data_IF_728821864970
#
_entry.id   IF_728821864970
#
_cell.length_a   1.000
_cell.length_b   1.000
_cell.length_c   1.000
_cell.angle_alpha   90.00
_cell.angle_beta   90.00
_cell.angle_gamma   90.00
#
_symmetry.space_group_name_H-M   'P 1'
#
loop_
_entity.id
_entity.type
_entity.pdbx_description
1 polymer ?
#
# COMPACT_ATOMS: atom_id res chain seq x y z
N UNK A 1 4.35 -7.99 15.10
CA UNK A 1 4.08 -9.58 14.67
C UNK A 1 4.13 -9.32 13.13
N UNK A 2 4.52 -10.95 12.41
CA UNK A 2 5.05 -11.29 10.82
C UNK A 2 3.96 -12.62 10.43
N UNK A 3 4.02 -12.15 8.96
CA UNK A 3 3.16 -12.98 8.47
C UNK A 3 3.90 -14.14 7.28
N UNK A 4 3.69 -14.83 6.89
CA UNK A 4 4.81 -15.36 5.41
C UNK A 4 3.28 -15.86 4.58
N UNK A 5 3.71 -14.97 3.29
CA UNK A 5 2.80 -15.67 2.21
C UNK A 5 3.36 -16.39 0.87
N UNK A 6 3.23 -17.06 -0.16
CA UNK A 6 4.02 -18.32 -0.89
C UNK A 6 3.12 -17.36 -2.05
N UNK A 7 3.81 -17.02 -3.10
CA UNK A 7 2.62 -16.18 -4.33
C UNK A 7 3.90 -16.20 -5.17
N UNK A 8 2.77 -16.80 -6.84
CA UNK A 8 3.58 -16.92 -7.71
C UNK A 8 3.46 -15.62 -9.14
N UNK A 9 4.71 -14.61 -9.00
CA UNK A 9 4.22 -13.93 -10.45
C UNK A 9 5.42 -13.87 -11.29
N UNK A 10 4.58 -13.38 -12.75
CA UNK A 10 5.45 -13.90 -13.41
C UNK A 10 6.32 -12.47 -14.73
N UNK A 11 7.33 -12.73 -14.60
CA UNK A 11 8.08 -11.71 -15.19
C UNK A 11 8.62 -11.93 -16.37
N UNK A 12 8.52 -10.60 -17.38
CA UNK A 12 9.32 -10.61 -18.48
C UNK A 12 10.74 -10.93 -18.66
N UNK A 13 11.32 -11.96 -19.23
CA UNK A 13 12.39 -11.73 -19.20
C UNK A 13 12.53 -11.11 -20.48
N UNK A 14 13.54 -9.99 -20.68
CA UNK A 14 13.40 -9.18 -21.96
C UNK A 14 14.77 -9.51 -23.03
N UNK A 15 15.20 -10.66 -22.11
CA UNK A 15 16.21 -11.26 -23.27
C UNK A 15 15.95 -12.19 -23.98
N UNK A 16 15.57 -13.15 -23.61
CA UNK A 16 14.52 -13.94 -24.51
C UNK A 16 13.53 -13.63 -24.60
N UNK A 17 12.51 -12.84 -24.46
CA UNK A 17 11.07 -12.03 -24.62
C UNK A 17 10.38 -13.64 -24.23
N UNK A 18 10.38 -14.53 -23.16
CA UNK A 18 9.44 -15.28 -22.85
C UNK A 18 9.40 -14.76 -21.17
N UNK A 19 7.81 -15.56 -21.33
CA UNK A 19 7.37 -14.72 -19.59
C UNK A 19 7.72 -15.87 -18.91
N UNK A 20 8.25 -15.82 -17.50
CA UNK A 20 8.60 -16.76 -16.39
C UNK A 20 7.68 -16.62 -15.64
N UNK A 21 7.42 -17.61 -14.97
CA UNK A 21 6.19 -17.76 -13.53
C UNK A 21 7.09 -18.48 -12.05
N UNK A 22 7.78 -17.36 -11.57
CA UNK A 22 8.42 -17.22 -10.44
C UNK A 22 7.74 -17.60 -8.67
N UNK A 23 7.90 -18.65 -8.26
CA UNK A 23 6.94 -18.98 -6.93
C UNK A 23 8.25 -18.67 -5.74
N UNK A 24 7.19 -17.61 -5.16
CA UNK A 24 8.65 -17.13 -3.81
C UNK A 24 8.02 -16.68 -2.55
N UNK A 25 8.29 -16.65 -1.83
CA UNK A 25 8.24 -16.03 -0.27
C UNK A 25 7.94 -14.75 -0.40
N UNK A 26 6.71 -14.04 0.46
CA UNK A 26 6.94 -12.83 0.71
C UNK A 26 6.65 -12.82 2.49
N UNK A 27 7.28 -12.10 3.37
CA UNK A 27 7.15 -11.14 4.85
C UNK A 27 6.66 -10.36 5.06
N UNK A 28 5.53 -10.31 5.46
CA UNK A 28 4.60 -8.89 5.68
C UNK A 28 4.46 -8.90 7.21
N UNK A 29 5.31 -7.81 7.67
CA UNK A 29 5.13 -7.18 9.47
C UNK A 29 4.42 -5.93 9.35
N UNK A 30 4.07 -5.69 10.79
CA UNK A 30 3.88 -4.92 11.14
C UNK A 30 4.34 -3.11 10.19
N UNK A 31 3.57 -2.32 10.04
CA UNK A 31 3.63 -1.26 10.06
C UNK A 31 4.01 -0.20 11.05
N UNK A 32 5.29 0.53 10.52
CA UNK A 32 5.69 1.51 12.17
C UNK A 32 5.06 3.18 11.89
N UNK A 33 4.57 3.69 12.60
CA UNK A 33 4.13 5.22 12.68
C UNK A 33 4.98 5.89 11.85
N UNK A 34 6.28 5.88 11.44
CA UNK A 34 7.02 6.52 10.59
C UNK A 34 6.82 6.35 9.21
N UNK A 35 6.59 4.70 8.69
CA UNK A 35 6.08 4.36 7.61
C UNK A 35 4.73 4.71 7.32
N UNK A 36 3.68 4.84 8.45
CA UNK A 36 2.44 5.32 8.43
C UNK A 36 2.51 6.92 7.37
N UNK A 37 3.29 7.73 8.69
CA UNK A 37 3.23 9.12 8.22
C UNK A 37 4.01 9.25 7.47
N UNK A 38 5.46 8.63 6.32
CA UNK A 38 5.52 8.78 5.04
C UNK A 38 4.86 8.26 4.66
N UNK A 39 3.76 7.57 4.54
CA UNK A 39 2.65 6.48 3.33
C UNK A 39 1.83 7.73 3.01
N UNK A 40 0.97 8.50 4.27
CA UNK A 40 0.23 9.42 4.42
C UNK A 40 0.58 10.41 3.48
N UNK A 41 1.83 11.04 3.95
CA UNK A 41 2.60 12.20 2.62
C UNK A 41 2.93 12.06 0.90
N UNK A 42 3.45 10.74 1.04
CA UNK A 42 2.95 10.41 -0.39
C UNK A 42 1.96 10.11 -1.44
N UNK A 43 0.74 9.90 -0.84
CA UNK A 43 -0.22 9.79 -0.90
C UNK A 43 -1.31 11.08 -1.25
N UNK A 44 -0.67 12.42 -0.45
CA UNK A 44 -1.06 13.38 -1.03
C UNK A 44 -1.49 13.92 -2.44
N UNK A 45 -2.13 13.85 -3.19
CA UNK A 45 -2.59 14.30 -4.66
C UNK A 45 -2.97 16.14 -4.69
N UNK A 46 -2.25 16.72 -5.16
CA UNK A 46 -2.48 18.09 -5.58
C UNK A 46 -3.48 17.98 -7.14
N UNK A 47 -4.63 18.70 -6.97
CA UNK A 47 -5.74 18.54 -8.09
C UNK A 47 -6.26 20.27 -8.40
N UNK A 48 -6.66 20.35 -9.60
CA UNK A 48 -7.67 21.58 -9.06
C UNK A 48 -8.95 21.24 -9.68
N UNK A 49 -9.60 21.99 -8.57
CA UNK A 49 -11.19 21.58 -7.94
C UNK A 49 -11.16 23.17 -8.42
N UNK A 50 -12.10 23.45 -9.86
CA UNK A 50 -12.70 24.09 -10.27
C UNK A 50 -11.47 25.85 -10.07
N UNK A 51 -10.88 25.33 -10.70
CA UNK A 51 -9.38 26.08 -11.01
C UNK A 51 -8.69 26.54 -9.31
N UNK A 52 -9.05 26.09 -8.12
CA UNK A 52 -7.96 26.17 -6.99
C UNK A 52 -7.75 25.00 -6.48
N UNK A 53 -5.91 25.10 -6.94
CA UNK A 53 -4.92 24.17 -5.93
C UNK A 53 -5.72 23.22 -4.94
N UNK A 54 -6.31 21.80 -4.77
CA UNK A 54 -6.96 21.30 -3.67
C UNK A 54 -5.82 20.09 -3.38
N UNK A 55 -5.45 20.03 -2.34
CA UNK A 55 -4.90 18.81 -1.79
C UNK A 55 -6.05 18.15 -0.76
N UNK A 56 -5.85 16.66 -1.19
CA UNK A 56 -6.45 15.63 -1.26
C UNK A 56 -5.50 14.20 -0.57
N UNK A 57 -5.90 13.58 0.09
CA UNK A 57 -5.64 12.10 0.49
C UNK A 57 -6.33 11.20 -0.30
N UNK A 58 -5.43 10.30 -1.65
CA UNK A 58 -5.80 9.26 -2.09
C UNK A 58 -5.83 8.24 -1.36
N UNK A 59 -7.00 7.88 -1.04
CA UNK A 59 -6.92 6.44 0.00
C UNK A 59 -6.12 4.98 -0.95
N UNK A 60 -6.99 5.13 -1.82
CA UNK A 60 -6.03 3.56 -2.86
C UNK A 60 -4.83 3.62 -2.90
N UNK A 61 -4.15 5.06 -3.16
CA UNK A 61 -2.60 4.93 -3.49
C UNK A 61 -2.27 4.42 -1.66
N UNK A 62 -2.63 5.00 -0.70
CA UNK A 62 -2.17 5.30 0.60
C UNK A 62 -2.34 3.56 1.06
N UNK A 63 -3.60 3.33 0.28
CA UNK A 63 -3.57 1.69 1.06
C UNK A 63 -2.19 0.81 0.08
N UNK A 64 -2.29 1.01 -0.77
CA UNK A 64 -0.98 0.41 -1.28
C UNK A 64 0.51 0.55 -1.21
N UNK A 65 0.60 2.21 -0.53
CA UNK A 65 2.04 2.24 0.13
C UNK A 65 1.88 2.04 1.49
N UNK A 66 0.74 1.74 2.28
CA UNK A 66 1.23 1.21 3.43
C UNK A 66 1.56 -0.61 3.44
N UNK A 67 0.74 -1.19 2.43
CA UNK A 67 0.85 -2.24 2.00
C UNK A 67 2.48 -2.68 1.36
N UNK A 68 2.95 -1.45 0.78
CA UNK A 68 4.61 -1.85 0.33
C UNK A 68 5.53 -1.85 1.46
N UNK A 69 4.97 -0.32 2.36
CA UNK A 69 5.88 -0.09 3.69
C UNK A 69 5.51 -1.65 4.81
N UNK A 70 4.91 -2.73 4.91
CA UNK A 70 4.59 -3.55 5.35
C UNK A 70 5.55 -5.03 5.01
N UNK A 71 6.01 -5.09 4.00
CA UNK A 71 6.74 -6.16 3.59
C UNK A 71 7.87 -5.77 3.65
N UNK A 72 8.43 -7.21 4.54
CA UNK A 72 9.89 -6.85 5.00
C UNK A 72 11.22 -7.74 4.06
N UNK A 73 10.60 -8.44 3.59
CA UNK A 73 11.17 -9.78 2.37
C UNK A 73 10.26 -9.77 1.42
N UNK A 74 10.37 -10.12 0.23
CA UNK A 74 9.80 -10.02 -1.22
C UNK A 74 10.90 -10.54 -2.21
N UNK A 75 10.51 -11.37 -2.48
CA UNK A 75 11.56 -12.35 -4.30
C UNK A 75 11.66 -11.41 -5.18
N UNK A 76 10.93 -10.47 -5.27
CA UNK A 76 11.06 -9.56 -6.42
C UNK A 76 10.56 -8.10 -5.64
N UNK A 77 11.05 -7.08 -6.34
CA UNK A 77 11.01 -5.18 -6.01
C UNK A 77 9.18 -5.83 -6.20
N UNK A 78 8.30 -4.98 -5.37
CA UNK A 78 7.36 -4.23 -5.31
C UNK A 78 7.31 -3.26 -4.95
N UNK A 79 6.89 -2.26 -6.06
CA UNK A 79 6.40 -0.90 -5.96
C UNK A 79 5.31 -0.49 -6.28
N UNK A 80 5.10 0.95 -6.64
CA UNK A 80 3.45 1.15 -6.76
C UNK A 80 3.35 1.09 -8.36
N UNK A 81 4.00 1.69 -8.96
CA UNK A 81 3.83 1.15 -10.27
C UNK A 81 4.01 -0.55 -10.68
N UNK A 82 4.51 -1.42 -9.85
CA UNK A 82 4.53 -2.84 -10.43
C UNK A 82 3.28 -3.66 -9.36
N UNK A 83 2.96 -3.01 -8.60
CA UNK A 83 1.77 -3.74 -7.71
C UNK A 83 0.83 -4.21 -8.34
N UNK A 84 0.40 -3.33 -9.43
CA UNK A 84 -0.79 -3.32 -10.53
C UNK A 84 -0.90 -4.75 -11.35
N UNK A 85 0.73 -5.26 -11.49
CA UNK A 85 1.02 -6.24 -12.13
C UNK A 85 1.09 -7.21 -11.36
N UNK A 86 0.51 -7.36 -10.07
CA UNK A 86 0.27 -8.34 -10.00
C UNK A 86 -1.31 -9.34 -10.10
N UNK A 87 -1.03 -10.20 -10.06
CA UNK A 87 -2.48 -10.55 -10.43
C UNK A 87 -3.82 -10.35 -9.36
N UNK A 88 -5.11 -10.43 -9.42
CA UNK A 88 -5.66 -10.04 -8.72
C UNK A 88 -6.20 -10.78 -7.48
N UNK A 89 -5.98 -11.98 -7.34
CA UNK A 89 -6.02 -12.61 -6.45
C UNK A 89 -4.94 -12.69 -5.49
N UNK A 90 -3.69 -12.58 -5.99
CA UNK A 90 -2.18 -12.64 -5.32
C UNK A 90 -2.35 -10.66 -4.62
N UNK A 91 -2.81 -10.00 -5.21
CA UNK A 91 -3.06 -8.53 -4.94
C UNK A 91 -4.41 -8.66 -3.49
N UNK A 92 -5.18 -9.17 -3.71
CA UNK A 92 -6.39 -9.27 -2.73
C UNK A 92 -5.71 -10.28 -1.70
N UNK A 93 -4.78 -11.24 -2.07
CA UNK A 93 -3.97 -12.21 -0.34
C UNK A 93 -3.12 -11.20 0.05
N UNK A 94 -2.56 -10.41 -0.23
CA UNK A 94 -1.39 -9.69 0.31
C UNK A 94 -2.43 -8.32 1.00
N UNK A 95 -3.20 -7.86 0.54
CA UNK A 95 -3.99 -7.05 1.44
C UNK A 95 -4.68 -7.52 2.48
N UNK A 96 -5.41 -8.81 2.28
CA UNK A 96 -5.98 -9.51 3.67
C UNK A 96 -4.87 -9.67 4.99
N UNK A 97 -3.81 -10.14 4.19
CA UNK A 97 -2.26 -10.38 5.28
C UNK A 97 -2.26 -9.18 5.64
N UNK A 98 -1.93 -8.57 5.13
CA UNK A 98 -1.95 -6.84 5.88
C UNK A 98 -2.32 -6.77 6.44
N UNK A 99 -4.11 -6.55 6.22
CA UNK A 99 -5.16 -6.45 7.07
C UNK A 99 -4.94 -7.01 8.57
N UNK A 100 -4.92 -8.14 8.26
CA UNK A 100 -4.58 -8.78 9.70
C UNK A 100 -3.55 -8.75 10.80
N UNK A 101 -2.30 -8.98 10.09
CA UNK A 101 -0.57 -8.21 10.76
C UNK A 101 -1.07 -6.77 11.17
N UNK A 102 -1.97 -5.94 10.95
CA UNK A 102 -1.42 -4.48 11.00
C UNK A 102 -3.20 -4.27 11.79
N UNK A 103 -3.95 -5.17 11.98
CA UNK A 103 -5.24 -4.93 12.76
C UNK A 103 -5.85 -4.31 12.22
N UNK A 104 -6.02 -3.99 10.77
CA UNK A 104 -7.26 -3.05 10.29
C UNK A 104 -8.48 -3.35 9.87
N UNK A 105 -9.12 -3.01 11.00
CA UNK A 105 -10.43 -3.72 10.57
C UNK A 105 -11.22 -2.84 9.46
N UNK A 106 -11.77 -3.14 8.49
CA UNK A 106 -13.09 -2.50 7.44
C UNK A 106 -13.48 -1.11 7.77
N UNK A 107 -13.03 -0.44 9.31
CA UNK A 107 -13.89 0.89 9.97
C UNK A 107 -12.72 1.72 9.59
N UNK A 108 -11.60 1.59 9.56
CA UNK A 108 -10.57 2.57 9.58
C UNK A 108 -10.27 2.26 7.59
N UNK A 109 -11.34 2.39 6.90
CA UNK A 109 -11.84 2.73 5.68
C UNK A 109 -10.93 4.80 6.01
N UNK A 110 -9.42 5.15 5.87
CA UNK A 110 -9.90 6.33 5.54
C UNK A 110 -10.27 7.58 5.80
N UNK A 111 -11.01 7.49 7.38
CA UNK A 111 -11.41 8.58 8.03
C UNK A 111 -11.25 9.33 9.12
N UNK A 112 -9.73 9.55 9.24
CA UNK A 112 -9.66 10.55 10.22
C UNK A 112 -9.00 11.87 9.68
N UNK A 113 -9.94 12.53 8.58
CA UNK A 113 -9.85 13.83 8.24
C UNK A 113 -10.27 15.13 9.27
N UNK A 114 -10.60 14.21 10.36
CA UNK A 114 -11.23 15.28 11.67
C UNK A 114 -10.36 15.12 13.08
N UNK A 115 -8.73 15.79 12.85
CA UNK A 115 -8.79 16.39 14.13
C UNK A 115 -7.32 17.10 13.74
N UNK A 116 -6.53 18.53 13.69
CA UNK A 116 -7.23 19.44 14.78
C UNK A 116 -6.79 20.55 14.08
N UNK A 117 -8.40 21.82 13.94
CA UNK A 117 -7.85 23.25 14.45
C UNK A 117 -9.14 24.15 14.74
N UNK A 118 -9.66 23.73 15.87
CA UNK A 118 -10.15 24.79 16.83
C UNK A 118 -11.39 24.40 17.89
N UNK A 119 -10.56 23.61 19.05
CA UNK A 119 -10.84 24.31 20.09
C UNK A 119 -10.10 25.34 21.27
N UNK A 120 -10.73 26.49 20.88
CA UNK A 120 -10.49 27.81 21.71
C UNK A 120 -11.86 28.52 21.81
N UNK A 121 -12.74 28.20 22.68
CA UNK A 121 -13.61 29.07 23.31
C UNK A 121 -12.94 29.99 24.02
N UNK A 122 -12.94 31.51 23.85
CA UNK A 122 -13.09 32.53 24.62
C UNK A 122 -13.70 33.48 24.19
#
# INVERSE_FOLDING_TARGET
MEEKIRLKHKFKDYKTNTLQEVEGEIVIGEVTWGDEKKAKRKSIVNDLYKGQPTQFIDSDKLGDLLLIASIKSCFFELTLENIELLSRNNRKLLHEVYQRVNEVTDREKFLDTSDDRNGENN
#
